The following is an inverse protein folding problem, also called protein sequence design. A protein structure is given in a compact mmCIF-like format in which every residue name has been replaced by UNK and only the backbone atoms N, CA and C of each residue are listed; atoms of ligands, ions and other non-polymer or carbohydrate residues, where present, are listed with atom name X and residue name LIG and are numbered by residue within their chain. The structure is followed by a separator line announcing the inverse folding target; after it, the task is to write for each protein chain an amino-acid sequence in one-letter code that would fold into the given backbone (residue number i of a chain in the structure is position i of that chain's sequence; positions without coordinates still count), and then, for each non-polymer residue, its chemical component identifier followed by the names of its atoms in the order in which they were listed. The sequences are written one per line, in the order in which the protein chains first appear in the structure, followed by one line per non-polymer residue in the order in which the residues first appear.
data_IF_655870797867
#
_entry.id   IF_655870797867
#
_cell.length_a   1.000
_cell.length_b   1.000
_cell.length_c   1.000
_cell.angle_alpha   90.00
_cell.angle_beta   90.00
_cell.angle_gamma   90.00
#
_symmetry.space_group_name_H-M   'P 1'
#
loop_
_entity.id
_entity.type
_entity.pdbx_description
1 polymer ?
#
# COMPACT_ATOMS: atom_id res chain seq x y z
N UNK A 1 -2.40 -24.80 4.41
CA UNK A 1 -3.37 -22.96 3.93
C UNK A 1 -2.03 -21.95 4.54
N UNK A 2 -2.07 -20.91 3.39
CA UNK A 2 -0.88 -20.20 4.00
C UNK A 2 -1.41 -18.56 5.03
N UNK A 3 -0.66 -18.72 6.17
CA UNK A 3 -1.64 -17.77 7.07
C UNK A 3 -1.45 -16.03 6.24
N UNK A 4 -2.74 -14.87 6.98
CA UNK A 4 -2.69 -14.13 6.71
C UNK A 4 -1.01 -13.52 7.13
N UNK A 5 -0.47 -13.68 8.07
CA UNK A 5 0.81 -13.49 8.09
C UNK A 5 1.51 -13.69 6.74
N UNK A 6 1.70 -14.74 6.33
CA UNK A 6 2.38 -15.26 5.03
C UNK A 6 2.22 -14.52 4.00
N UNK A 7 0.82 -14.09 4.01
CA UNK A 7 0.07 -13.51 2.41
C UNK A 7 0.55 -12.09 2.81
N UNK A 8 0.70 -11.31 4.15
CA UNK A 8 1.50 -9.95 3.83
C UNK A 8 2.39 -9.79 3.96
N UNK A 9 3.40 -10.76 4.24
CA UNK A 9 4.91 -10.59 3.43
C UNK A 9 5.21 -10.82 2.28
N UNK A 10 4.49 -12.51 1.42
CA UNK A 10 4.40 -12.20 0.13
C UNK A 10 4.41 -11.08 -0.47
N UNK A 11 3.45 -10.33 -0.15
CA UNK A 11 2.61 -8.84 -0.83
C UNK A 11 3.96 -8.29 -0.65
N UNK A 12 4.32 -7.84 0.50
CA UNK A 12 5.69 -6.71 0.59
C UNK A 12 6.87 -7.07 -0.05
N UNK A 13 7.06 -8.48 -0.03
CA UNK A 13 7.72 -8.76 -1.18
C UNK A 13 7.84 -8.92 -2.44
N UNK A 14 6.51 -8.71 -2.93
CA UNK A 14 6.34 -8.24 -4.39
C UNK A 14 6.41 -6.72 -4.72
N UNK A 15 5.95 -6.21 -3.43
CA UNK A 15 6.29 -4.98 -3.55
C UNK A 15 7.53 -4.18 -4.03
N UNK A 16 8.54 -4.57 -2.94
CA UNK A 16 9.73 -4.45 -3.33
C UNK A 16 10.62 -4.83 -4.47
N UNK A 17 10.16 -6.11 -5.08
CA UNK A 17 10.55 -6.28 -6.45
C UNK A 17 10.34 -5.36 -7.33
N UNK A 18 8.80 -5.16 -7.28
CA UNK A 18 8.65 -4.09 -8.78
C UNK A 18 9.11 -2.78 -8.79
N UNK A 19 9.55 -2.34 -7.03
CA UNK A 19 9.84 -1.04 -7.36
C UNK A 19 11.31 -1.07 -7.38
N UNK A 20 12.08 -2.11 -7.01
CA UNK A 20 14.00 -2.12 -7.55
C UNK A 20 13.44 -2.33 -9.39
N UNK A 21 12.73 -2.83 -9.96
CA UNK A 21 12.29 -3.27 -11.66
C UNK A 21 12.03 -1.75 -12.00
N UNK A 22 11.20 -0.60 -11.28
CA UNK A 22 11.08 0.75 -11.03
C UNK A 22 11.93 1.72 -11.67
N UNK A 23 13.55 1.27 -10.26
CA UNK A 23 14.37 1.89 -10.47
C UNK A 23 15.56 1.71 -11.34
N UNK A 24 15.28 0.47 -11.60
CA UNK A 24 16.57 -0.08 -12.53
C UNK A 24 15.60 0.59 -14.28
N UNK A 25 14.45 0.69 -14.22
CA UNK A 25 14.07 1.12 -15.31
C UNK A 25 14.24 2.96 -15.65
N UNK A 26 14.05 3.40 -14.54
CA UNK A 26 14.51 4.96 -14.36
C UNK A 26 15.85 5.34 -14.63
N UNK A 27 17.08 4.13 -14.94
CA UNK A 27 18.84 4.31 -14.75
C UNK A 27 18.85 3.63 -15.81
N UNK A 28 18.04 3.14 -16.43
CA UNK A 28 18.28 3.00 -18.02
C UNK A 28 18.94 3.90 -19.06
N UNK A 29 19.69 3.72 -20.23
CA UNK A 29 19.91 4.62 -21.36
C UNK A 29 18.94 4.91 -21.99
N UNK A 30 18.77 5.86 -22.83
CA UNK A 30 17.74 5.84 -24.55
C UNK A 30 16.09 5.93 -23.70
N UNK A 31 15.77 7.20 -21.86
CA UNK A 31 14.93 6.64 -20.99
C UNK A 31 13.34 6.96 -21.93
N UNK A 32 12.79 6.52 -21.13
CA UNK A 32 11.40 5.96 -21.18
C UNK A 32 11.08 7.52 -20.13
N UNK A 33 9.99 8.51 -20.44
CA UNK A 33 9.48 9.52 -19.68
C UNK A 33 9.39 8.85 -18.00
N UNK A 34 9.21 10.11 -17.42
CA UNK A 34 9.04 9.30 -15.95
C UNK A 34 7.55 8.86 -15.66
N UNK A 35 6.72 9.59 -15.93
CA UNK A 35 5.12 9.84 -15.70
C UNK A 35 4.83 8.32 -16.61
N UNK A 36 5.43 7.72 -18.07
CA UNK A 36 5.03 6.55 -18.46
C UNK A 36 5.75 5.56 -17.95
N UNK A 37 7.18 6.01 -16.76
CA UNK A 37 7.16 4.62 -15.65
C UNK A 37 6.50 5.05 -14.83
N UNK A 38 6.06 5.76 -13.98
CA UNK A 38 4.70 6.16 -12.99
C UNK A 38 3.48 5.24 -13.42
N UNK A 39 2.65 5.60 -14.69
CA UNK A 39 2.19 4.69 -15.10
C UNK A 39 2.33 3.18 -14.80
N UNK A 40 3.15 2.37 -15.61
CA UNK A 40 3.51 1.17 -15.22
C UNK A 40 3.92 0.12 -14.52
N UNK A 41 4.13 1.09 -13.07
CA UNK A 41 5.12 0.85 -11.99
C UNK A 41 3.91 1.02 -10.61
N UNK A 42 3.40 2.38 -10.66
CA UNK A 42 2.81 2.26 -9.63
C UNK A 42 1.70 1.97 -9.19
N UNK A 43 0.62 1.40 -10.34
CA UNK A 43 -0.70 0.44 -10.12
C UNK A 43 -0.47 -0.34 -9.25
N UNK A 44 1.18 -1.31 -9.94
CA UNK A 44 0.97 -2.37 -9.22
C UNK A 44 1.72 -2.56 -7.94
N UNK A 45 2.96 -1.32 -7.33
CA UNK A 45 3.19 -1.72 -6.23
C UNK A 45 2.37 -0.92 -5.59
N UNK A 46 1.74 -0.51 -5.44
CA UNK A 46 0.46 0.15 -5.18
C UNK A 46 -0.53 -0.72 -4.68
N UNK A 47 -0.78 -1.53 -5.66
CA UNK A 47 -1.77 -2.66 -4.90
C UNK A 47 -1.26 -3.54 -4.43
N UNK A 48 0.11 -3.75 -4.77
CA UNK A 48 0.73 -5.13 -3.75
C UNK A 48 1.14 -4.87 -2.13
N UNK A 49 1.10 -2.80 -1.95
CA UNK A 49 1.44 -2.62 -0.34
C UNK A 49 0.31 -2.75 0.33
N UNK A 50 -1.11 -2.21 -0.91
CA UNK A 50 -2.47 -2.37 -0.49
C UNK A 50 -3.17 -3.99 0.30
N UNK A 51 -2.69 -4.51 -0.62
CA UNK A 51 -2.68 -5.92 -0.13
C UNK A 51 -2.31 -6.77 0.95
N UNK A 52 -0.85 -6.38 0.99
CA UNK A 52 0.41 -6.83 2.21
C UNK A 52 -0.14 -5.71 3.88
N UNK A 53 -1.08 -4.91 3.13
CA UNK A 53 -1.34 -4.25 4.86
C UNK A 53 -2.87 -5.09 4.80
N UNK A 54 -3.56 -5.00 3.98
CA UNK A 54 -4.76 -5.89 4.23
C UNK A 54 -4.84 -6.88 5.11
N UNK A 55 -3.73 -8.07 4.44
CA UNK A 55 -3.40 -9.39 5.18
C UNK A 55 -3.18 -9.29 6.46
N UNK A 56 -1.86 -8.02 6.67
CA UNK A 56 -1.82 -7.48 8.11
C UNK A 56 -2.89 -7.43 8.88
N UNK A 57 -3.83 -6.28 8.59
CA UNK A 57 -5.00 -6.30 9.15
C UNK A 57 -6.01 -7.39 9.98
N UNK A 58 -6.09 -8.76 9.01
CA UNK A 58 -6.91 -9.79 9.63
C UNK A 58 -5.66 -10.60 10.27
N UNK A 59 -4.78 -11.07 10.41
CA UNK A 59 -3.39 -11.10 11.18
C UNK A 59 -3.65 -10.17 12.53
N UNK A 60 -3.57 -9.02 12.55
CA UNK A 60 -3.50 -7.96 13.78
C UNK A 60 -5.07 -8.59 14.74
N UNK A 61 -6.23 -8.46 13.89
CA UNK A 61 -7.89 -9.00 14.37
C UNK A 61 -7.99 -10.16 14.95
N UNK A 62 -6.90 -11.15 14.40
CA UNK A 62 -7.30 -12.64 14.78
C UNK A 62 -8.35 -13.15 13.74
N UNK A 63 -8.96 -12.82 12.50
CA UNK A 63 -9.88 -13.30 11.82
C UNK A 63 -9.72 -14.86 11.92
N UNK A 64 -11.21 -15.12 12.36
CA UNK A 64 -11.03 -16.69 12.41
C UNK A 64 -11.24 -17.46 10.79
N UNK A 65 -12.10 -16.60 10.39
CA UNK A 65 -12.01 -17.19 8.66
C UNK A 65 -11.49 -15.85 8.04
N UNK A 66 -10.39 -16.82 6.94
CA UNK A 66 -9.89 -15.75 6.17
C UNK A 66 -10.75 -15.35 4.62
N UNK A 67 -11.17 -14.49 4.38
CA UNK A 67 -11.56 -13.93 3.21
C UNK A 67 -10.77 -14.42 2.37
N UNK A 68 -11.45 -14.58 1.02
CA UNK A 68 -10.72 -15.03 -0.42
C UNK A 68 -9.74 -13.98 -1.38
N UNK A 69 -10.34 -11.93 -0.15
CA UNK A 69 -9.28 -11.13 -0.80
C UNK A 69 -9.31 -10.49 0.43
N UNK A 70 -7.52 -9.67 0.85
CA UNK A 70 -7.62 -8.86 2.02
C UNK A 70 -8.63 -7.73 1.78
N UNK A 71 -8.69 -7.04 2.89
CA UNK A 71 -9.76 -5.79 2.99
C UNK A 71 -8.69 -4.84 2.56
N UNK A 72 -8.98 -3.83 1.93
CA UNK A 72 -8.43 -2.60 1.40
C UNK A 72 -7.84 -1.53 2.92
N UNK A 73 -8.45 -1.55 4.06
CA UNK A 73 -8.38 -0.76 5.31
C UNK A 73 -9.08 -1.05 5.96
N UNK A 74 -9.03 -0.56 6.83
CA UNK A 74 -9.82 -0.88 8.36
C UNK A 74 -11.69 -1.05 8.30
N UNK A 75 -11.83 0.64 7.72
CA UNK A 75 -13.49 0.35 7.18
C UNK A 75 -13.90 -1.21 6.23
N UNK A 76 -13.02 -1.99 6.04
CA UNK A 76 -13.40 -3.08 5.20
C UNK A 76 -13.13 -4.54 6.26
N UNK A 77 -12.80 -4.24 6.92
CA UNK A 77 -12.64 -5.69 8.20
C UNK A 77 -13.64 -6.11 7.78
N UNK A 78 -13.93 -7.36 8.33
CA UNK A 78 -14.71 -8.50 8.55
C UNK A 78 -15.15 -8.08 10.14
N UNK A 79 -16.62 -8.37 10.30
CA UNK A 79 -17.59 -8.15 12.20
C UNK A 79 -16.60 -8.90 12.79
N UNK A 80 -16.13 -8.00 13.72
CA UNK A 80 -15.61 -8.62 15.12
C UNK A 80 -16.44 -10.32 15.95
N UNK A 81 -16.15 -11.08 16.11
CA UNK A 81 -17.62 -12.01 16.81
C UNK A 81 -17.79 -11.50 18.34
N UNK A 82 -18.91 -11.30 18.44
CA UNK A 82 -19.98 -10.89 19.87
C UNK A 82 -18.43 -11.39 21.12
N UNK A 83 -18.68 -10.81 21.87
CA UNK A 83 -17.53 -10.84 22.95
C UNK A 83 -16.04 -10.95 22.82
N UNK A 84 -15.27 -10.55 21.49
CA UNK A 84 -14.26 -9.95 21.02
C UNK A 84 -13.95 -8.50 21.21
N UNK A 85 -13.00 -7.41 22.08
CA UNK A 85 -12.96 -6.58 21.26
C UNK A 85 -12.14 -6.79 20.32
N UNK A 86 -12.34 -5.48 19.51
CA UNK A 86 -11.16 -4.69 18.58
C UNK A 86 -9.77 -4.44 19.34
N UNK A 87 -8.61 -4.59 18.23
CA UNK A 87 -7.44 -4.12 18.92
C UNK A 87 -7.21 -2.85 19.01
N UNK A 88 -6.86 -2.09 20.26
CA UNK A 88 -6.59 -0.90 20.38
C UNK A 88 -5.65 -0.49 18.83
N UNK A 89 -4.74 -1.00 18.62
CA UNK A 89 -3.74 -0.69 17.09
C UNK A 89 -4.78 -0.48 16.14
N UNK A 90 -6.06 -1.15 15.75
CA UNK A 90 -6.91 -0.90 14.63
C UNK A 90 -7.21 0.90 14.73
N UNK A 91 -7.39 1.47 16.04
CA UNK A 91 -7.71 2.69 16.15
C UNK A 91 -6.77 3.72 15.55
N UNK A 92 -5.24 3.21 16.02
CA UNK A 92 -4.31 3.55 15.00
C UNK A 92 -3.86 4.09 14.08
N UNK A 93 -4.45 2.77 13.49
CA UNK A 93 -4.42 2.06 12.02
C UNK A 93 -5.22 2.93 11.39
N UNK A 94 -6.62 3.17 11.67
CA UNK A 94 -7.98 3.88 11.15
C UNK A 94 -7.36 5.79 10.89
N UNK A 95 -6.94 6.09 11.91
CA UNK A 95 -6.11 7.06 12.01
C UNK A 95 -5.50 7.59 11.28
N UNK A 96 -4.00 6.78 10.86
CA UNK A 96 -3.02 6.88 9.78
C UNK A 96 -3.82 6.36 8.41
N UNK A 97 -4.84 5.90 8.35
CA UNK A 97 -5.75 5.60 7.14
C UNK A 97 -6.38 7.18 6.85
N UNK A 98 -7.05 7.79 7.73
CA UNK A 98 -7.44 9.01 7.80
C UNK A 98 -6.23 10.33 7.47
N UNK A 99 -5.07 10.50 7.93
CA UNK A 99 -4.13 11.11 7.33
C UNK A 99 -3.06 10.85 7.70
N UNK A 100 -1.61 11.35 6.70
CA UNK A 100 -0.06 10.94 6.71
C UNK A 100 -0.02 9.96 5.52
N UNK A 101 0.92 9.18 5.80
CA UNK A 101 1.21 8.18 4.84
C UNK A 101 0.76 6.94 4.43
N UNK A 102 0.00 6.36 5.20
CA UNK A 102 -1.22 5.46 5.34
C UNK A 102 -2.09 6.11 3.64
N UNK A 103 -2.78 7.16 4.74
CA UNK A 103 -3.87 7.71 3.72
C UNK A 103 -3.66 7.70 2.29
N UNK A 104 -1.96 8.17 1.97
CA UNK A 104 -1.80 8.62 0.81
C UNK A 104 -1.30 7.55 -0.27
N UNK A 105 -0.83 6.01 0.70
CA UNK A 105 -0.88 5.12 0.21
C UNK A 105 -1.73 4.66 -0.15
N UNK A 106 -3.17 4.73 0.49
CA UNK A 106 -4.04 4.17 -0.11
C UNK A 106 -5.11 4.81 -0.75
N UNK A 107 -4.80 6.33 -1.33
CA UNK A 107 -5.43 6.96 -2.35
C UNK A 107 -5.35 6.78 -3.38
N UNK A 108 -6.94 6.01 -3.76
CA UNK A 108 -7.21 5.92 -5.48
C UNK A 108 -6.45 7.25 -6.23
N UNK A 109 -5.35 6.78 -7.64
CA UNK A 109 -4.70 8.06 -7.94
C UNK A 109 -5.38 7.45 -9.21
N UNK A 110 -5.68 8.71 -10.53
CA UNK A 110 -6.33 8.29 -11.83
C UNK A 110 -4.73 8.95 -12.31
N UNK A 111 -4.09 7.61 -13.09
CA UNK A 111 -3.11 7.74 -13.49
C UNK A 111 -3.05 8.07 -15.39
N UNK A 112 -4.09 7.93 -15.80
CA UNK A 112 -4.57 8.21 -17.25
C UNK A 112 -4.20 9.85 -17.60
N UNK A 113 -3.09 9.32 -19.20
CA UNK A 113 -2.37 10.65 -19.18
C UNK A 113 -3.66 11.65 -19.46
N UNK A 114 -3.44 13.11 -19.05
CA UNK A 114 -4.71 13.55 -18.74
C UNK A 114 -4.52 14.63 -20.28
N UNK A 115 -5.70 13.84 -20.80
CA UNK A 115 -6.15 14.73 -22.17
C UNK A 115 -7.06 15.94 -22.10
N UNK A 116 -6.47 16.59 -20.66
CA UNK A 116 -6.55 17.74 -20.60
C UNK A 116 -6.44 19.18 -21.94
N UNK A 117 -6.52 18.67 -22.96
CA UNK A 117 -6.14 19.72 -24.08
C UNK A 117 -6.78 21.33 -24.54
N UNK A 118 -7.05 22.05 -22.98
CA UNK A 118 -8.26 22.92 -23.61
C UNK A 118 -6.96 24.07 -24.17
N UNK A 119 -7.64 24.62 -25.21
CA UNK A 119 -6.84 24.90 -26.66
C UNK A 119 -6.33 26.51 -25.99
N UNK A 120 -5.22 26.70 -25.60
CA UNK A 120 -4.52 28.10 -25.07
C UNK A 120 -4.47 27.65 -23.28
N UNK A 121 -4.15 26.64 -22.95
CA UNK A 121 -3.20 26.78 -21.84
C UNK A 121 -1.96 25.54 -21.57
N UNK A 122 -0.81 25.84 -22.04
CA UNK A 122 0.28 25.56 -21.78
C UNK A 122 0.61 24.88 -20.49
N UNK A 123 0.14 25.13 -19.17
CA UNK A 123 0.20 25.02 -17.71
C UNK A 123 -0.27 23.99 -17.57
N UNK A 124 0.21 22.61 -17.78
CA UNK A 124 -0.27 21.21 -16.97
C UNK A 124 0.11 21.41 -15.78
N UNK A 125 -0.83 21.57 -14.77
CA UNK A 125 0.00 21.73 -13.32
C UNK A 125 0.11 19.84 -13.12
N UNK A 126 1.56 19.91 -12.42
CA UNK A 126 2.37 18.17 -12.07
C UNK A 126 0.85 17.80 -11.48
N UNK A 127 0.39 16.49 -12.02
CA UNK A 127 -0.40 15.72 -11.04
C UNK A 127 0.68 14.91 -10.25
N UNK A 128 0.29 15.43 -9.12
CA UNK A 128 1.15 14.93 -7.73
C UNK A 128 1.39 13.41 -7.74
N UNK A 129 1.73 12.79 -8.19
CA UNK A 129 2.15 11.04 -8.94
C UNK A 129 3.51 10.74 -8.17
N UNK A 130 3.17 10.27 -6.76
CA UNK A 130 4.01 9.13 -6.34
C UNK A 130 5.37 8.29 -7.20
N UNK A 131 6.52 9.16 -6.81
CA UNK A 131 8.10 8.89 -7.49
C UNK A 131 8.30 7.46 -6.26
N UNK A 132 9.42 6.93 -7.20
CA UNK A 132 10.07 5.67 -6.84
C UNK A 132 10.22 5.77 -5.22
N UNK A 133 11.26 6.71 -5.10
CA UNK A 133 11.22 6.73 -3.31
C UNK A 133 10.42 7.26 -2.37
N UNK A 134 9.11 7.76 -2.71
CA UNK A 134 7.99 8.07 -2.19
C UNK A 134 7.62 6.42 -1.94
N UNK A 135 7.49 5.79 -2.70
CA UNK A 135 6.99 4.65 -2.31
C UNK A 135 7.92 3.53 -1.60
N UNK A 136 8.80 3.33 -1.50
CA UNK A 136 10.22 3.24 -0.88
C UNK A 136 9.88 3.55 0.53
N UNK A 137 9.42 4.75 0.82
CA UNK A 137 9.09 5.27 2.36
C UNK A 137 7.93 4.21 2.92
N UNK A 138 6.86 4.89 2.06
CA UNK A 138 5.89 3.53 2.18
C UNK A 138 6.16 2.25 2.93
N UNK A 139 6.66 1.88 1.80
CA UNK A 139 7.45 0.42 2.43
C UNK A 139 8.33 -0.20 3.51
N UNK A 140 9.05 1.19 3.81
CA UNK A 140 9.85 0.78 4.61
C UNK A 140 9.08 1.37 5.90
N UNK A 141 8.01 2.39 5.97
CA UNK A 141 6.80 2.03 7.04
C UNK A 141 6.23 1.52 7.24
N UNK A 142 5.72 0.47 6.10
CA UNK A 142 5.03 -0.27 6.49
C UNK A 142 5.46 -1.89 7.03
N UNK A 143 7.02 -1.90 6.65
CA UNK A 143 8.05 -3.17 7.38
C UNK A 143 7.63 -2.90 8.47
N UNK A 144 8.36 -1.68 9.42
CA UNK A 144 8.90 -1.25 10.34
C UNK A 144 7.45 -1.78 10.76
N UNK A 145 5.83 -1.43 10.65
CA UNK A 145 4.91 -1.76 11.22
C UNK A 145 4.56 -2.81 11.43
N UNK A 146 4.94 -4.14 10.87
CA UNK A 146 4.43 -5.55 10.64
C UNK A 146 5.56 -5.80 11.94
N UNK A 147 7.02 -5.53 11.46
CA UNK A 147 7.87 -5.60 12.68
C UNK A 147 7.52 -5.24 14.58
N UNK A 148 6.84 -3.97 14.36
CA UNK A 148 6.64 -3.80 16.13
C UNK A 148 5.31 -4.22 16.31
N UNK A 149 4.63 -4.81 15.63
CA UNK A 149 3.36 -5.80 15.80
C UNK A 149 4.01 -7.22 16.19
N UNK A 150 4.63 -7.49 15.43
CA UNK A 150 5.39 -9.04 15.66
C UNK A 150 6.13 -9.44 17.05
N UNK A 151 6.79 -7.79 17.77
CA UNK A 151 7.64 -7.95 19.07
C UNK A 151 6.24 -7.50 19.96
N UNK A 152 5.49 -6.37 19.29
CA UNK A 152 4.44 -6.90 20.75
C UNK A 152 3.18 -8.24 20.19
N UNK A 153 3.19 -9.05 19.55
CA UNK A 153 2.49 -10.18 19.48
C UNK A 153 3.35 -11.40 20.45
N UNK A 154 4.37 -11.27 19.93
CA UNK A 154 5.75 -12.50 21.18
C UNK A 154 5.55 -11.91 22.43
N UNK A 155 5.59 -11.06 22.83
CA UNK A 155 5.79 -10.77 24.16
C UNK A 155 4.21 -11.38 25.41
N UNK A 156 3.23 -11.68 24.45
CA UNK A 156 2.30 -12.69 25.30
C UNK A 156 2.50 -13.86 25.14
#
# INVERSE_FOLDING_TARGET
MSSARARANHHLYLAKIVQDGWRAARAARGGVPGQTLAQAYLPVVSEHLVRAYGWFLLEVTGAEQMPGAPPRGCDALPPVPAGKALPGEIREFQHLETRGWLADMLAERDLTPGASRTPGNLATAPADIPDPEQVADWTARLEALFTRMRESLDEY
#
